data_IF_738152559012
#
_entry.id   IF_738152559012
#
_cell.length_a   1.000
_cell.length_b   1.000
_cell.length_c   1.000
_cell.angle_alpha   90.00
_cell.angle_beta   90.00
_cell.angle_gamma   90.00
#
_symmetry.space_group_name_H-M   'P 1'
#
loop_
_entity.id
_entity.type
_entity.pdbx_description
1 polymer ?
#
# COMPACT_ATOMS: atom_id res chain seq x y z
N UNK A 1 8.22 -8.10 -8.42
CA UNK A 1 6.45 -7.23 -7.62
C UNK A 1 5.51 -8.11 -7.15
N UNK A 2 5.34 -9.49 -7.71
CA UNK A 2 3.74 -10.08 -7.76
C UNK A 2 3.87 -10.78 -6.05
N UNK A 3 5.21 -11.37 -5.71
CA UNK A 3 5.32 -12.31 -4.61
C UNK A 3 4.94 -11.78 -3.59
N UNK A 4 5.78 -10.31 -3.15
CA UNK A 4 6.36 -9.45 -2.60
C UNK A 4 5.08 -8.34 -2.08
N UNK A 5 5.71 -7.53 -3.18
CA UNK A 5 4.83 -5.76 -3.20
C UNK A 5 3.31 -6.05 -3.22
N UNK A 6 2.73 -6.62 -4.31
CA UNK A 6 1.23 -6.31 -4.24
C UNK A 6 0.40 -7.27 -3.34
N UNK A 7 1.18 -8.56 -2.93
CA UNK A 7 0.25 -9.48 -2.48
C UNK A 7 0.68 -9.16 -0.73
N UNK A 8 1.60 -8.32 -0.62
CA UNK A 8 1.83 -7.79 0.66
C UNK A 8 1.42 -6.44 1.01
N UNK A 9 1.02 -5.65 0.11
CA UNK A 9 0.12 -4.56 0.38
C UNK A 9 -1.35 -5.41 0.56
N UNK A 10 -1.97 -6.00 0.00
CA UNK A 10 -3.47 -6.83 0.39
C UNK A 10 -2.90 -7.97 1.64
N UNK A 11 -2.29 -8.57 2.13
CA UNK A 11 -1.75 -8.91 3.34
C UNK A 11 -1.94 -7.99 4.63
N UNK A 12 -1.06 -6.99 4.63
CA UNK A 12 -0.66 -5.96 5.55
C UNK A 12 -2.13 -5.57 5.62
N UNK A 13 -2.92 -4.52 4.50
CA UNK A 13 -3.86 -4.25 4.82
C UNK A 13 -5.10 -4.91 5.21
N UNK A 14 -5.00 -5.88 4.79
CA UNK A 14 -5.83 -6.61 5.13
C UNK A 14 -5.83 -6.99 7.37
N UNK A 15 -4.75 -7.11 7.27
CA UNK A 15 -4.45 -6.74 8.68
C UNK A 15 -4.91 -6.13 9.71
N UNK A 16 -4.84 -4.81 9.14
CA UNK A 16 -5.35 -3.81 9.45
C UNK A 16 -6.96 -3.46 9.76
N UNK A 17 -7.66 -4.17 8.60
CA UNK A 17 -8.93 -4.26 8.52
C UNK A 17 -9.39 -5.13 10.04
N UNK A 18 -9.00 -6.91 9.96
CA UNK A 18 -9.04 -7.28 10.63
C UNK A 18 -8.64 -6.68 12.50
N UNK A 19 -7.73 -5.54 12.82
CA UNK A 19 -7.41 -5.27 13.69
C UNK A 19 -8.88 -4.39 14.27
N UNK A 20 -9.28 -3.82 13.09
CA UNK A 20 -10.50 -2.77 13.86
C UNK A 20 -11.73 -3.45 13.74
N UNK A 21 -11.71 -4.55 13.18
CA UNK A 21 -12.82 -5.62 13.74
C UNK A 21 -12.92 -6.64 14.50
N UNK A 22 -11.91 -6.44 15.39
CA UNK A 22 -11.25 -6.74 16.56
C UNK A 22 -11.97 -5.87 17.81
N UNK A 23 -12.18 -4.70 17.31
CA UNK A 23 -12.53 -3.67 18.44
C UNK A 23 -13.99 -3.52 18.64
N UNK A 24 -14.93 -4.84 17.87
CA UNK A 24 -16.20 -4.54 17.83
C UNK A 24 -16.26 -6.28 18.56
N UNK A 25 -15.68 -7.20 18.10
CA UNK A 25 -14.95 -8.50 18.56
C UNK A 25 -13.92 -8.75 18.69
N UNK A 26 -13.69 -9.34 20.29
CA UNK A 26 -12.27 -9.23 20.76
C UNK A 26 -11.47 -10.56 19.76
N UNK A 27 -10.62 -10.19 18.42
CA UNK A 27 -9.86 -10.84 18.36
C UNK A 27 -9.17 -11.55 19.26
N UNK A 28 -8.45 -12.90 19.34
CA UNK A 28 -7.13 -12.84 19.58
C UNK A 28 -6.15 -13.08 18.13
N UNK A 29 -4.82 -13.60 18.28
CA UNK A 29 -4.23 -13.45 17.33
C UNK A 29 -4.36 -14.93 16.05
N UNK A 30 -5.04 -15.76 16.33
CA UNK A 30 -5.59 -16.79 15.62
C UNK A 30 -6.75 -16.34 14.49
N UNK A 31 -7.52 -15.16 15.32
CA UNK A 31 -9.11 -14.89 15.11
C UNK A 31 -8.84 -13.26 14.21
N UNK A 32 -7.59 -12.53 14.96
CA UNK A 32 -7.42 -11.78 13.74
C UNK A 32 -6.84 -12.00 12.09
N UNK A 33 -5.81 -13.18 12.13
CA UNK A 33 -5.30 -13.80 10.89
C UNK A 33 -6.74 -14.63 10.31
N UNK A 34 -7.51 -15.33 11.02
CA UNK A 34 -8.65 -15.65 10.14
C UNK A 34 -10.00 -14.44 9.29
N UNK A 35 -9.67 -13.38 10.15
CA UNK A 35 -10.54 -12.31 9.87
C UNK A 35 -10.01 -11.86 8.63
N UNK A 36 -8.60 -11.51 8.53
CA UNK A 36 -7.93 -10.87 7.26
C UNK A 36 -7.87 -11.90 6.24
N UNK A 37 -7.97 -13.02 6.45
CA UNK A 37 -8.21 -13.81 5.24
C UNK A 37 -9.52 -14.20 4.75
N UNK A 38 -10.37 -14.23 5.56
CA UNK A 38 -11.72 -14.19 5.34
C UNK A 38 -12.04 -12.95 4.08
N UNK A 39 -11.14 -11.73 5.14
CA UNK A 39 -11.75 -10.68 3.92
C UNK A 39 -10.93 -10.73 2.81
N UNK A 40 -9.90 -10.90 2.65
CA UNK A 40 -9.09 -10.98 1.25
C UNK A 40 -9.92 -12.13 0.37
N UNK A 41 -10.62 -13.12 1.26
CA UNK A 41 -11.11 -14.65 0.48
C UNK A 41 -12.57 -13.52 -0.24
N UNK A 42 -13.36 -13.25 0.63
CA UNK A 42 -14.34 -12.88 0.77
C UNK A 42 -14.37 -11.18 -1.43
N UNK A 43 -13.78 -10.27 -0.82
CA UNK A 43 -13.56 -9.65 -1.85
C UNK A 43 -12.47 -10.11 -2.87
N UNK A 44 -11.94 -11.03 -2.75
CA UNK A 44 -11.65 -11.81 -4.05
C UNK A 44 -12.66 -12.36 -4.88
N UNK A 45 -13.69 -12.86 -3.91
CA UNK A 45 -14.83 -13.78 -4.94
C UNK A 45 -15.77 -12.56 -5.42
N UNK A 46 -15.80 -11.46 -4.66
CA UNK A 46 -16.47 -10.39 -5.27
C UNK A 46 -16.03 -10.33 -6.63
N UNK A 47 -14.46 -9.81 -6.86
CA UNK A 47 -14.75 -9.40 -8.11
C UNK A 47 -13.22 -10.63 -8.74
N UNK A 48 -13.26 -11.62 -8.40
CA UNK A 48 -14.25 -12.78 -9.46
C UNK A 48 -15.44 -13.01 -10.31
N UNK A 49 -16.08 -12.78 -9.41
CA UNK A 49 -17.88 -12.92 -9.87
C UNK A 49 -18.11 -11.35 -11.00
N UNK A 50 -17.42 -10.06 -11.37
CA UNK A 50 -16.97 -9.40 -11.79
C UNK A 50 -17.93 -8.48 -11.22
N UNK A 51 -17.12 -6.75 -11.21
CA UNK A 51 -17.54 -5.92 -10.46
C UNK A 51 -17.71 -4.53 -11.64
N UNK A 52 -19.14 -4.48 -12.25
CA UNK A 52 -19.71 -3.37 -13.05
C UNK A 52 -19.57 -2.15 -13.03
N UNK A 53 -18.89 -1.86 -11.51
CA UNK A 53 -19.99 -0.08 -10.79
C UNK A 53 -18.84 0.34 -9.93
N UNK A 54 -17.19 0.13 -10.63
CA UNK A 54 -16.51 0.45 -9.32
C UNK A 54 -16.06 2.05 -9.11
N UNK A 55 -16.32 2.86 -10.38
CA UNK A 55 -15.70 4.15 -10.20
C UNK A 55 -16.35 5.45 -9.84
N UNK A 56 -17.42 5.31 -9.55
CA UNK A 56 -18.20 6.32 -8.91
C UNK A 56 -18.23 6.33 -7.38
N UNK A 57 -18.66 4.79 -6.67
CA UNK A 57 -18.48 4.26 -5.64
C UNK A 57 -16.76 4.83 -5.02
N UNK A 58 -15.86 4.72 -5.91
CA UNK A 58 -14.51 5.31 -5.17
C UNK A 58 -14.54 6.53 -4.94
N UNK A 59 -15.18 7.01 -5.80
CA UNK A 59 -15.30 8.67 -5.92
C UNK A 59 -16.05 9.03 -4.48
N UNK A 60 -17.02 8.35 -3.94
CA UNK A 60 -17.99 9.11 -3.22
C UNK A 60 -17.86 8.20 -1.37
N UNK A 61 -16.66 7.11 -1.84
CA UNK A 61 -16.52 6.53 -0.39
C UNK A 61 -14.72 7.51 -0.22
N UNK A 62 -14.23 7.60 -1.63
CA UNK A 62 -13.02 8.70 -0.99
C UNK A 62 -13.68 10.17 -0.91
N UNK A 63 -14.31 10.83 -1.13
CA UNK A 63 -15.14 12.21 -0.79
C UNK A 63 -15.21 12.10 1.06
N UNK A 64 -16.25 10.94 1.29
CA UNK A 64 -16.81 10.09 2.86
C UNK A 64 -15.01 10.39 3.71
N UNK A 65 -14.68 9.88 3.18
CA UNK A 65 -13.34 9.74 4.33
C UNK A 65 -12.64 10.73 4.10
N UNK A 66 -12.10 11.29 3.40
CA UNK A 66 -11.25 12.95 3.34
C UNK A 66 -13.06 13.57 4.51
N UNK A 67 -13.86 13.75 4.61
CA UNK A 67 -15.04 14.74 5.19
C UNK A 67 -15.04 14.08 6.42
N UNK A 68 -14.87 12.68 7.11
CA UNK A 68 -14.62 12.20 8.16
C UNK A 68 -13.35 12.76 8.91
N UNK A 69 -12.20 12.62 8.09
CA UNK A 69 -11.24 12.77 8.76
C UNK A 69 -11.52 14.26 8.81
N UNK A 70 -11.15 15.06 8.28
CA UNK A 70 -11.43 16.64 8.40
C UNK A 70 -12.63 16.75 9.88
N UNK A 71 -13.79 16.16 9.72
CA UNK A 71 -14.18 16.34 10.91
C UNK A 71 -13.97 15.84 12.48
N UNK A 72 -12.99 14.35 12.35
CA UNK A 72 -12.87 13.99 13.33
C UNK A 72 -11.55 15.05 13.88
N UNK A 73 -10.26 15.30 12.87
CA UNK A 73 -9.88 16.82 13.40
C UNK A 73 -10.27 18.38 13.87
N UNK A 74 -11.18 18.50 13.54
CA UNK A 74 -12.45 19.94 13.75
C UNK A 74 -12.96 19.61 15.22
N UNK A 75 -13.21 18.04 15.60
CA UNK A 75 -13.87 17.53 16.97
C UNK A 75 -12.53 17.44 17.80
N UNK A 76 -11.84 17.44 17.43
CA UNK A 76 -10.27 17.05 18.26
C UNK A 76 -9.89 18.61 18.90
N UNK A 77 -9.74 19.34 17.93
CA UNK A 77 -9.18 20.74 18.39
C UNK A 77 -9.78 21.52 18.96
N UNK A 78 -11.46 21.52 19.20
CA UNK A 78 -12.49 22.24 19.41
C UNK A 78 -13.05 21.63 20.48
N UNK A 79 -12.98 20.37 20.66
CA UNK A 79 -13.73 19.75 22.29
C UNK A 79 -12.78 19.13 22.84
N UNK A 80 -11.61 18.63 21.97
CA UNK A 80 -10.18 17.40 22.59
C UNK A 80 -9.64 18.29 24.08
N UNK A 81 -9.62 17.24 25.05
CA UNK A 81 -8.43 17.93 26.15
C UNK A 81 -7.22 17.04 26.24
N UNK A 82 -6.47 18.20 26.14
CA UNK A 82 -4.61 17.21 25.49
C UNK A 82 -4.27 16.63 26.91
N UNK A 83 -3.89 15.28 26.29
CA UNK A 83 -3.70 14.81 27.76
C UNK A 83 -2.29 15.00 28.26
N UNK A 84 -2.19 14.63 29.26
CA UNK A 84 -0.73 14.85 30.21
C UNK A 84 0.23 14.03 30.17
N UNK A 85 1.31 14.65 29.10
CA UNK A 85 2.18 13.81 28.49
C UNK A 85 2.90 13.80 29.71
N UNK A 86 3.95 12.30 30.04
CA UNK A 86 4.47 12.25 31.23
C UNK A 86 5.47 12.86 30.70
N UNK A 87 6.40 13.48 31.70
CA UNK A 87 8.33 14.39 31.21
C UNK A 87 8.76 12.57 31.02
N UNK A 88 8.98 12.91 29.41
CA UNK A 88 9.94 11.33 29.16
C UNK A 88 10.93 11.82 29.37
N UNK A 89 11.51 11.21 30.47
CA UNK A 89 12.76 11.27 31.04
C UNK A 89 13.92 10.72 29.94
N UNK A 90 13.11 10.14 28.29
CA UNK A 90 13.86 9.64 27.34
C UNK A 90 14.39 10.65 26.32
N UNK A 91 15.04 11.29 26.88
CA UNK A 91 16.17 12.33 25.71
C UNK A 91 17.00 11.45 25.19
N UNK A 92 17.08 10.33 25.08
CA UNK A 92 17.61 9.08 24.00
C UNK A 92 18.35 9.36 22.73
N UNK A 93 19.35 9.20 22.17
CA UNK A 93 19.67 8.70 20.97
C UNK A 93 18.75 7.57 20.51
N UNK A 94 18.07 8.19 19.25
CA UNK A 94 17.25 7.06 18.80
C UNK A 94 18.00 6.44 18.17
N UNK A 95 18.29 4.93 18.19
CA UNK A 95 18.88 4.51 17.14
C UNK A 95 18.38 4.29 16.00
N UNK A 96 19.39 4.30 15.18
CA UNK A 96 19.44 4.44 13.57
C UNK A 96 18.50 3.06 12.84
N UNK A 97 17.88 2.22 13.63
CA UNK A 97 17.41 1.20 13.28
C UNK A 97 16.07 1.18 13.70
N UNK A 98 15.66 2.01 14.31
CA UNK A 98 13.82 2.42 14.98
C UNK A 98 13.80 3.49 14.02
N UNK A 99 14.87 4.73 13.74
CA UNK A 99 14.64 5.77 13.15
C UNK A 99 14.18 5.07 11.65
N UNK A 100 15.10 4.31 11.02
CA UNK A 100 14.82 3.09 9.40
C UNK A 100 13.81 2.52 9.45
N UNK A 101 13.40 1.90 10.53
CA UNK A 101 12.06 1.20 10.41
C UNK A 101 10.44 2.21 10.74
N UNK A 102 10.70 3.05 11.48
CA UNK A 102 9.70 4.20 11.66
C UNK A 102 9.60 5.01 10.03
N UNK A 103 10.61 4.98 9.51
CA UNK A 103 10.68 6.11 7.61
C UNK A 103 9.94 4.65 7.72
N UNK A 104 10.29 3.63 6.70
CA UNK A 104 9.21 2.37 6.34
C UNK A 104 7.58 2.23 6.54
N UNK A 105 8.01 2.60 8.11
CA UNK A 105 6.21 2.65 7.88
C UNK A 105 5.44 3.64 7.94
N UNK A 106 6.05 5.10 7.80
CA UNK A 106 5.18 6.26 6.54
C UNK A 106 5.60 6.26 5.62
N UNK A 107 6.20 5.66 5.24
CA UNK A 107 6.52 5.37 3.69
C UNK A 107 5.66 4.23 3.13
N UNK A 108 5.36 3.00 3.70
CA UNK A 108 4.60 2.39 3.93
C UNK A 108 2.43 2.70 3.35
N UNK A 109 2.64 3.73 4.51
CA UNK A 109 1.19 4.33 4.55
C UNK A 109 1.15 5.67 3.31
N UNK A 110 1.90 6.02 2.22
CA UNK A 110 2.41 6.98 1.84
C UNK A 110 2.32 5.98 0.17
N UNK A 111 2.27 4.60 0.47
CA UNK A 111 1.96 3.57 -0.89
C UNK A 111 0.84 3.69 -1.85
N UNK A 112 0.64 3.60 -3.09
CA UNK A 112 -0.44 3.30 -3.84
C UNK A 112 -0.39 4.85 -4.79
N UNK A 113 0.57 5.68 -4.21
CA UNK A 113 0.20 6.77 -5.44
C UNK A 113 0.69 6.41 -6.84
N UNK A 114 1.63 5.43 -7.01
CA UNK A 114 2.20 4.92 -8.64
C UNK A 114 0.86 4.38 -9.35
N UNK A 115 -0.02 3.75 -8.68
CA UNK A 115 -1.25 3.04 -8.97
C UNK A 115 -2.00 4.14 -9.85
N UNK A 116 -2.00 5.45 -9.93
CA UNK A 116 -2.81 6.34 -10.85
C UNK A 116 -2.33 6.22 -12.10
N UNK A 117 -1.19 5.68 -12.69
CA UNK A 117 -0.12 5.42 -14.04
C UNK A 117 -0.98 4.24 -14.63
N UNK A 118 -1.77 3.25 -13.71
CA UNK A 118 -2.50 2.32 -14.61
C UNK A 118 -3.16 2.54 -15.14
N UNK A 119 -4.00 3.44 -14.86
CA UNK A 119 -4.96 4.23 -15.71
C UNK A 119 -4.90 5.19 -16.67
N UNK A 120 -3.77 5.68 -17.06
CA UNK A 120 -2.91 6.62 -17.60
C UNK A 120 -3.60 6.57 -19.00
N UNK A 121 -3.99 5.34 -19.44
CA UNK A 121 -4.88 4.89 -21.09
C UNK A 121 -6.37 5.22 -20.75
N UNK A 122 -7.00 5.41 -19.96
CA UNK A 122 -8.36 5.57 -19.86
C UNK A 122 -8.52 7.38 -19.17
N UNK A 123 -7.28 8.00 -18.94
CA UNK A 123 -6.90 9.26 -18.39
C UNK A 123 -7.12 10.85 -19.80
N UNK A 124 -8.53 11.21 -19.47
CA UNK A 124 -8.34 12.42 -20.53
C UNK A 124 -6.84 13.54 -20.19
N UNK A 125 -6.00 13.56 -21.21
CA UNK A 125 -4.92 14.60 -20.88
C UNK A 125 -3.99 14.06 -19.68
N UNK A 126 -3.64 12.73 -20.19
CA UNK A 126 -3.05 11.92 -19.14
C UNK A 126 -1.93 12.83 -18.23
N UNK A 127 -0.90 13.03 -19.61
CA UNK A 127 -0.23 14.63 -19.89
C UNK A 127 -0.07 15.44 -18.36
N UNK A 128 -1.04 16.29 -18.53
CA UNK A 128 -1.61 17.32 -17.40
C UNK A 128 -1.95 17.06 -16.17
N UNK A 129 -3.05 15.77 -16.49
CA UNK A 129 -4.12 15.50 -15.16
C UNK A 129 -2.97 14.47 -14.25
N UNK A 130 -2.76 13.43 -14.76
CA UNK A 130 -1.79 12.85 -13.81
C UNK A 130 -0.87 13.45 -13.00
N UNK A 131 0.43 14.54 -13.35
CA UNK A 131 0.89 15.15 -12.48
C UNK A 131 0.31 15.78 -11.38
N UNK A 132 -0.59 16.84 -12.17
CA UNK A 132 -1.60 17.64 -11.14
C UNK A 132 -2.45 16.77 -9.66
N UNK A 133 -2.66 15.52 -10.19
CA UNK A 133 -3.70 14.59 -9.41
C UNK A 133 -2.72 14.30 -8.27
N UNK A 134 -1.46 14.03 -8.88
CA UNK A 134 -0.27 13.84 -8.21
C UNK A 134 0.33 14.37 -6.94
N UNK A 135 0.41 15.33 -7.47
CA UNK A 135 0.62 17.26 -6.63
C UNK A 135 -0.35 16.98 -5.34
N UNK A 136 -1.22 17.67 -6.10
CA UNK A 136 -2.36 17.51 -5.16
C UNK A 136 -2.86 16.83 -4.28
N UNK A 137 -2.88 15.48 -4.64
CA UNK A 137 -3.11 14.55 -4.04
C UNK A 137 -2.22 13.91 -2.34
N UNK A 138 -0.61 14.04 -2.79
CA UNK A 138 0.38 14.01 -1.92
C UNK A 138 0.16 15.27 -0.89
N UNK A 139 -0.13 16.43 -1.68
CA UNK A 139 -0.12 17.65 -0.15
C UNK A 139 -1.43 17.09 0.77
N UNK A 140 -2.42 17.09 -0.22
CA UNK A 140 -3.77 16.61 0.83
C UNK A 140 -3.36 15.52 1.71
N UNK A 141 -2.85 14.02 1.65
CA UNK A 141 -2.69 13.49 1.84
C UNK A 141 -1.32 13.56 3.21
N UNK A 142 -0.45 14.36 2.90
CA UNK A 142 0.81 14.92 4.21
C UNK A 142 0.15 15.60 5.30
N UNK A 143 -0.97 16.34 4.28
CA UNK A 143 -2.02 17.32 5.81
C UNK A 143 -2.16 16.97 6.54
N UNK A 144 -3.24 15.75 6.01
CA UNK A 144 -4.18 14.68 6.85
C UNK A 144 -3.42 13.58 7.77
N UNK A 145 -1.93 13.04 7.00
CA UNK A 145 -1.03 12.47 8.25
C UNK A 145 -0.17 13.03 9.16
N UNK A 146 0.25 14.79 8.48
CA UNK A 146 0.76 15.48 9.71
C UNK A 146 -0.75 15.96 11.26
N UNK A 147 -1.58 16.09 10.55
CA UNK A 147 -3.02 16.96 11.76
C UNK A 147 -3.18 15.48 12.54
N UNK A 148 -3.60 14.22 11.70
CA UNK A 148 -4.18 13.51 12.37
C UNK A 148 -3.12 12.64 13.79
N UNK A 149 -1.30 12.63 12.83
CA UNK A 149 -1.00 12.23 13.89
C UNK A 149 -0.49 13.59 15.05
N UNK A 150 -0.59 14.51 14.59
CA UNK A 150 -1.10 15.40 15.85
C UNK A 150 -1.76 15.69 16.59
N UNK A 151 -3.42 15.29 16.53
CA UNK A 151 -4.18 15.23 17.20
C UNK A 151 -4.25 13.88 18.21
N UNK A 152 -2.95 12.64 17.65
CA UNK A 152 -2.90 11.58 17.96
C UNK A 152 -2.58 11.80 19.95
N UNK A 153 -0.80 12.74 18.93
CA UNK A 153 -0.43 13.26 20.45
C UNK A 153 -0.97 14.08 21.29
N UNK A 154 -1.76 15.11 20.82
CA UNK A 154 -2.65 16.09 21.91
C UNK A 154 -3.49 14.89 22.60
N UNK A 155 -4.27 14.34 22.06
CA UNK A 155 -5.16 13.25 23.09
C UNK A 155 -5.13 12.09 23.41
N UNK A 156 -3.77 11.27 23.33
CA UNK A 156 -3.20 10.12 24.27
C UNK A 156 -1.49 10.83 24.57
N UNK A 157 -1.08 10.14 25.79
CA UNK A 157 -0.08 10.13 26.26
C UNK A 157 0.51 9.32 25.29
N UNK A 158 2.10 9.34 24.70
CA UNK A 158 2.98 8.53 24.07
C UNK A 158 2.94 7.41 24.45
N UNK A 159 2.65 6.59 25.69
CA UNK A 159 2.63 4.80 25.64
C UNK A 159 1.68 4.81 24.85
N UNK A 160 0.34 5.80 25.59
CA UNK A 160 -0.76 4.54 24.80
C UNK A 160 -0.71 4.73 23.12
N UNK A 161 -0.04 5.88 22.77
CA UNK A 161 0.16 5.55 20.91
C UNK A 161 1.13 4.68 20.95
N UNK A 162 2.18 4.46 21.34
CA UNK A 162 3.04 2.91 21.01
C UNK A 162 2.48 1.97 21.23
N UNK A 163 2.02 1.73 22.31
CA UNK A 163 0.92 0.18 22.83
C UNK A 163 -0.08 0.13 21.43
N UNK A 164 -0.84 1.15 21.16
CA UNK A 164 -2.07 1.04 20.24
C UNK A 164 -2.12 0.62 19.24
N UNK A 165 -3.29 -0.66 18.92
CA UNK A 165 -2.72 -1.10 17.18
C UNK A 165 -3.99 -0.76 16.72
N UNK A 166 -4.60 0.24 17.33
CA UNK A 166 -5.75 1.04 16.38
C UNK A 166 -6.07 2.34 17.23
N UNK A 167 -4.96 3.47 16.95
CA UNK A 167 -4.74 4.28 17.83
C UNK A 167 -5.79 5.34 17.41
N UNK A 168 -6.16 5.40 16.31
CA UNK A 168 -7.50 5.95 15.96
C UNK A 168 -9.02 5.91 16.43
N UNK A 169 -9.18 4.60 16.92
CA UNK A 169 -10.10 4.52 17.55
C UNK A 169 -9.84 4.98 19.16
N UNK A 170 -8.52 4.43 19.92
CA UNK A 170 -8.24 4.64 20.90
C UNK A 170 -8.09 6.23 21.44
N UNK A 171 -7.84 7.17 20.14
CA UNK A 171 -7.88 8.80 20.02
C UNK A 171 -9.48 9.31 20.46
N UNK A 172 -10.62 8.53 19.28
CA UNK A 172 -11.54 8.67 19.45
C UNK A 172 -12.54 8.68 20.72
N UNK A 173 -12.08 7.31 21.26
CA UNK A 173 -12.78 7.13 22.49
C UNK A 173 -12.08 7.93 23.50
N UNK A 174 -11.04 8.26 23.91
CA UNK A 174 -10.39 9.31 25.01
C UNK A 174 -11.34 10.41 24.57
N UNK A 175 -12.03 10.79 23.61
CA UNK A 175 -12.54 12.42 23.47
C UNK A 175 -13.78 12.05 23.82
N UNK A 176 -14.73 11.06 22.99
CA UNK A 176 -16.39 10.95 23.04
C UNK A 176 -16.75 9.64 23.75
N UNK A 177 -15.46 9.12 24.30
CA UNK A 177 -15.94 7.24 25.11
C UNK A 177 -16.23 6.71 24.30
N UNK A 178 -16.85 5.43 24.10
CA UNK A 178 -16.90 3.58 23.47
C UNK A 178 -17.45 4.46 22.02
N UNK A 179 -18.53 5.42 22.10
CA UNK A 179 -19.39 5.47 20.59
C UNK A 179 -18.66 6.30 19.88
N UNK A 180 -17.37 6.92 20.35
CA UNK A 180 -16.56 7.63 19.39
C UNK A 180 -15.71 6.34 18.74
N UNK A 181 -15.39 5.88 19.33
CA UNK A 181 -14.18 4.41 19.42
C UNK A 181 -14.90 3.64 18.63
N UNK A 182 -16.23 3.16 18.75
CA UNK A 182 -16.92 2.55 17.38
C UNK A 182 -16.98 3.26 16.43
N UNK A 183 -17.47 4.50 16.21
CA UNK A 183 -17.58 5.36 15.51
C UNK A 183 -16.71 5.13 14.00
N UNK A 184 -15.11 5.61 14.89
CA UNK A 184 -14.08 5.51 14.03
C UNK A 184 -13.89 4.45 13.78
N UNK A 185 -13.64 3.05 14.58
CA UNK A 185 -13.70 1.98 14.13
C UNK A 185 -14.31 1.33 13.27
N UNK A 186 -15.78 1.45 12.93
CA UNK A 186 -16.27 1.23 11.50
C UNK A 186 -16.36 1.91 10.32
N UNK A 187 -15.65 3.09 10.68
CA UNK A 187 -15.52 3.96 9.49
C UNK A 187 -13.79 3.43 8.76
N UNK A 188 -13.16 2.77 9.77
CA UNK A 188 -11.52 2.52 9.11
C UNK A 188 -12.35 1.12 9.01
N UNK A 189 -12.61 0.25 9.15
CA UNK A 189 -13.31 -0.86 8.29
C UNK A 189 -13.68 -0.62 7.10
N UNK A 190 -14.88 0.24 6.84
CA UNK A 190 -15.17 0.18 5.35
C UNK A 190 -14.15 0.95 4.60
N UNK A 191 -13.54 1.77 5.21
CA UNK A 191 -12.37 2.94 4.80
C UNK A 191 -11.62 1.23 3.79
N UNK A 192 -11.27 0.50 5.34
CA UNK A 192 -10.32 -0.36 4.35
C UNK A 192 -10.82 -1.75 3.42
N UNK A 193 -11.87 -2.08 3.32
CA UNK A 193 -12.83 -2.95 2.37
C UNK A 193 -12.36 -2.46 0.92
N UNK A 194 -12.46 -0.51 1.09
CA UNK A 194 -12.54 0.01 -0.02
C UNK A 194 -10.92 -0.06 -0.66
N UNK A 195 -9.76 0.09 0.61
CA UNK A 195 -8.19 -0.46 -0.14
C UNK A 195 -8.23 -1.51 -0.51
N UNK A 196 -8.54 -2.63 -0.06
CA UNK A 196 -8.36 -4.08 -0.02
C UNK A 196 -9.23 -4.23 -1.17
N UNK A 197 -10.28 -3.71 -1.74
CA UNK A 197 -10.87 -4.66 -2.95
C UNK A 197 -9.87 -3.41 -4.20
N UNK A 198 -9.65 -1.87 -4.16
CA UNK A 198 -8.89 -1.48 -5.02
C UNK A 198 -7.78 -1.95 -5.83
N UNK A 199 -7.18 -2.56 -4.13
CA UNK A 199 -5.66 -3.12 -4.68
C UNK A 199 -6.42 -4.86 -5.29
N UNK A 200 -7.05 -5.57 -5.16
CA UNK A 200 -7.33 -6.55 -5.11
C UNK A 200 -7.87 -6.67 -6.38
N UNK A 201 -8.39 -5.66 -6.87
CA UNK A 201 -9.00 -5.21 -8.72
C UNK A 201 -7.85 -5.23 -9.25
N UNK A 202 -7.21 -4.21 -9.27
CA UNK A 202 -5.82 -3.25 -10.09
C UNK A 202 -4.99 -4.83 -10.73
N UNK A 203 -4.64 -5.33 -9.26
CA UNK A 203 -3.33 -6.70 -8.98
C UNK A 203 -3.48 -7.62 -10.61
N UNK A 204 -4.52 -7.96 -10.69
CA UNK A 204 -4.75 -9.30 -11.60
C UNK A 204 -4.56 -8.81 -13.02
N UNK A 205 -5.26 -7.70 -13.11
CA UNK A 205 -5.22 -6.80 -15.03
C UNK A 205 -3.49 -6.84 -15.22
N UNK A 206 -2.68 -6.43 -14.29
CA UNK A 206 -1.61 -6.24 -14.41
C UNK A 206 -0.71 -7.60 -14.83
N UNK A 207 -0.84 -8.56 -14.08
CA UNK A 207 -0.32 -9.79 -14.25
C UNK A 207 -0.91 -10.32 -15.66
N UNK A 208 -2.13 -10.09 -16.08
CA UNK A 208 -2.73 -10.44 -16.93
C UNK A 208 -2.44 -9.75 -18.60
N UNK A 209 -1.96 -8.17 -18.15
CA UNK A 209 -0.95 -7.76 -19.25
C UNK A 209 0.35 -8.34 -19.49
N UNK A 210 0.71 -8.44 -17.92
CA UNK A 210 2.18 -9.05 -18.57
C UNK A 210 2.05 -10.25 -18.97
N UNK A 211 0.98 -11.61 -18.72
CA UNK A 211 1.11 -12.87 -19.51
C UNK A 211 0.82 -12.60 -20.88
N UNK A 212 -0.16 -12.13 -21.63
CA UNK A 212 -0.40 -11.09 -23.04
C UNK A 212 1.03 -10.80 -23.51
N UNK A 213 1.91 -9.93 -22.51
CA UNK A 213 3.13 -9.62 -23.67
C UNK A 213 4.38 -10.64 -23.18
N UNK A 214 3.87 -11.82 -22.95
CA UNK A 214 4.97 -12.76 -22.82
C UNK A 214 5.85 -12.82 -21.44
N UNK A 215 5.14 -11.65 -20.66
CA UNK A 215 6.28 -11.52 -19.87
C UNK A 215 5.96 -12.50 -18.41
N UNK A 216 4.97 -13.23 -18.13
CA UNK A 216 4.06 -13.93 -16.93
C UNK A 216 4.22 -15.08 -18.26
N UNK A 217 2.88 -16.03 -16.74
CA UNK A 217 3.11 -17.23 -17.12
C UNK A 217 1.41 -17.26 -18.13
N UNK A 218 1.64 -17.67 -19.81
CA UNK A 218 0.47 -17.76 -20.55
C UNK A 218 -0.54 -17.90 -19.73
N UNK A 219 -1.15 -18.95 -18.57
CA UNK A 219 -2.71 -19.78 -17.83
C UNK A 219 -3.08 -18.04 -17.00
N UNK A 220 -2.01 -17.17 -16.87
CA UNK A 220 -2.72 -16.20 -16.18
C UNK A 220 -3.41 -15.18 -16.90
N UNK A 221 -3.41 -15.12 -18.78
CA UNK A 221 -3.58 -14.71 -19.45
C UNK A 221 -4.88 -14.81 -19.09
N UNK A 222 -5.95 -16.26 -18.79
CA UNK A 222 -7.28 -16.75 -19.37
C UNK A 222 -8.10 -15.62 -18.58
N UNK A 223 -9.16 -14.96 -19.20
CA UNK A 223 -10.28 -14.81 -18.93
C UNK A 223 -11.32 -15.43 -19.10
N UNK A 224 -12.07 -15.43 -17.87
CA UNK A 224 -13.27 -16.24 -17.19
C UNK A 224 -14.26 -15.83 -18.69
N UNK A 225 -14.98 -16.86 -18.96
CA UNK A 225 -15.89 -16.87 -19.84
C UNK A 225 -17.10 -16.36 -19.70
N UNK A 226 -17.86 -16.54 -18.45
CA UNK A 226 -18.96 -15.59 -18.32
C UNK A 226 -19.08 -14.65 -17.39
N UNK A 227 -17.47 -14.22 -16.42
CA UNK A 227 -17.44 -13.43 -15.82
C UNK A 227 -16.75 -12.12 -16.33
N UNK A 228 -15.84 -12.28 -17.30
CA UNK A 228 -15.19 -11.27 -17.89
C UNK A 228 -13.89 -10.75 -17.17
N UNK A 229 -13.18 -11.92 -16.33
CA UNK A 229 -12.33 -11.66 -14.93
C UNK A 229 -11.32 -12.45 -15.23
N UNK A 230 -9.71 -11.56 -15.33
CA UNK A 230 -8.72 -12.82 -15.18
C UNK A 230 -8.51 -13.45 -13.90
N UNK A 231 -9.67 -14.67 -13.89
CA UNK A 231 -9.96 -15.21 -12.66
C UNK A 231 -9.11 -16.04 -12.33
N UNK A 232 -7.53 -16.45 -12.77
CA UNK A 232 -6.46 -17.51 -12.62
C UNK A 232 -5.71 -16.25 -11.62
N UNK A 233 -5.47 -15.11 -12.31
CA UNK A 233 -4.58 -13.87 -11.50
C UNK A 233 -5.71 -13.98 -10.09
N UNK A 234 -6.56 -13.71 -10.07
CA UNK A 234 -7.47 -13.31 -8.99
C UNK A 234 -7.10 -14.32 -7.43
N UNK A 235 -7.29 -15.71 -8.17
CA UNK A 235 -7.02 -16.94 -7.42
C UNK A 235 -6.19 -17.36 -6.81
N UNK A 236 -4.66 -17.13 -7.70
CA UNK A 236 -3.38 -16.89 -7.47
C UNK A 236 -3.13 -15.56 -6.40
N UNK A 237 -3.20 -14.41 -6.70
CA UNK A 237 -3.34 -13.25 -5.40
C UNK A 237 -3.79 -13.73 -4.15
N UNK A 238 -5.54 -13.93 -4.23
CA UNK A 238 -5.88 -14.43 -3.27
C UNK A 238 -5.24 -15.67 -2.36
N UNK A 239 -4.91 -16.63 -2.95
CA UNK A 239 -3.99 -17.71 -2.30
C UNK A 239 -2.99 -17.00 -1.64
N UNK A 240 -2.12 -16.67 -2.32
CA UNK A 240 -0.75 -16.17 -2.15
C UNK A 240 -0.49 -15.19 -0.63
N UNK A 241 -1.81 -14.09 -1.15
CA UNK A 241 -1.73 -13.05 0.03
C UNK A 241 -2.40 -13.53 1.42
N UNK A 242 -2.94 -14.51 1.44
CA UNK A 242 -3.36 -15.97 2.50
C UNK A 242 -2.25 -15.84 3.37
N UNK A 243 -1.43 -16.71 2.52
CA UNK A 243 -0.20 -17.29 2.72
C UNK A 243 0.46 -16.24 3.51
N UNK A 244 0.52 -15.15 3.20
CA UNK A 244 2.03 -14.36 3.63
C UNK A 244 0.74 -13.70 4.96
N UNK A 245 -0.66 -13.53 5.43
CA UNK A 245 -1.07 -13.37 6.43
C UNK A 245 -1.32 -14.28 7.66
N UNK A 246 -1.03 -15.57 6.94
CA UNK A 246 -0.62 -16.78 7.49
C UNK A 246 0.74 -16.98 8.53
N UNK A 247 1.33 -16.69 7.39
CA UNK A 247 3.11 -16.91 8.22
C UNK A 247 3.73 -15.43 8.64
N UNK A 248 3.18 -14.44 8.27
CA UNK A 248 3.74 -13.45 8.28
C UNK A 248 3.33 -12.75 9.62
N UNK A 249 3.75 -11.32 10.34
CA UNK A 249 3.62 -10.83 11.00
C UNK A 249 3.16 -9.14 10.32
N UNK A 250 2.53 -8.58 10.51
CA UNK A 250 2.38 -7.20 10.28
C UNK A 250 3.54 -6.23 9.72
N UNK A 251 4.00 -6.23 10.75
CA UNK A 251 5.54 -5.63 10.75
C UNK A 251 6.34 -6.22 9.59
N UNK A 252 6.34 -7.46 9.42
CA UNK A 252 7.43 -8.04 8.80
C UNK A 252 6.63 -8.27 7.28
N UNK A 253 5.49 -7.66 7.01
CA UNK A 253 4.72 -7.81 5.65
C UNK A 253 4.94 -6.49 5.25
N UNK A 254 4.84 -4.98 5.32
CA UNK A 254 4.68 -4.42 5.12
C UNK A 254 6.47 -3.62 5.02
N UNK A 255 7.24 -3.86 5.98
CA UNK A 255 8.93 -3.89 5.66
C UNK A 255 9.31 -4.13 4.17
N UNK A 256 8.86 -5.87 4.09
CA UNK A 256 9.13 -6.82 3.07
C UNK A 256 8.59 -5.59 1.97
N UNK A 257 7.95 -5.50 1.77
CA UNK A 257 6.84 -4.42 0.69
C UNK A 257 8.10 -3.28 0.14
N UNK A 258 8.14 -2.44 1.34
CA UNK A 258 8.88 -0.51 1.21
C UNK A 258 10.21 -0.86 0.69
N UNK A 259 10.91 -2.16 0.89
CA UNK A 259 12.34 -1.93 0.64
C UNK A 259 12.72 -2.42 -1.02
N UNK A 260 11.44 -3.38 -0.99
CA UNK A 260 11.43 -4.10 -2.71
C UNK A 260 10.73 -3.05 -3.45
N UNK A 261 9.49 -2.40 -2.94
CA UNK A 261 8.73 -1.17 -4.00
C UNK A 261 10.05 -0.11 -4.40
N UNK A 262 10.92 0.47 -3.67
CA UNK A 262 11.76 1.53 -3.62
C UNK A 262 12.80 0.82 -4.36
N UNK A 263 13.46 -0.34 -4.35
CA UNK A 263 14.51 -0.83 -5.47
C UNK A 263 14.04 -1.27 -6.80
N UNK A 264 12.15 -1.27 -6.64
CA UNK A 264 11.98 -1.13 -8.39
C UNK A 264 11.86 0.37 -8.68
N UNK A 265 11.46 1.44 -7.27
CA UNK A 265 11.14 2.58 -8.52
C UNK A 265 12.43 3.19 -9.07
N UNK A 266 13.64 3.26 -7.98
CA UNK A 266 15.21 3.40 -8.33
C UNK A 266 15.42 3.01 -9.35
N UNK A 267 14.84 1.35 -9.96
CA UNK A 267 15.26 0.70 -11.36
C UNK A 267 14.17 1.50 -12.42
N UNK A 268 13.01 2.10 -11.97
CA UNK A 268 12.39 2.70 -12.98
C UNK A 268 12.96 4.05 -13.29
N UNK A 269 13.54 4.68 -12.22
CA UNK A 269 13.39 6.32 -12.31
C UNK A 269 14.97 5.90 -13.76
N UNK A 270 15.83 4.52 -13.57
CA UNK A 270 17.20 4.77 -14.50
C UNK A 270 16.74 4.42 -15.65
N UNK A 271 15.81 3.52 -15.82
CA UNK A 271 14.61 3.32 -17.36
C UNK A 271 15.05 4.68 -17.96
N UNK A 272 14.23 5.68 -17.15
CA UNK A 272 13.63 7.10 -17.72
C UNK A 272 14.97 7.61 -18.43
N UNK A 273 16.40 7.24 -17.66
CA UNK A 273 17.35 8.08 -18.56
C UNK A 273 17.95 6.96 -19.76
N UNK A 274 17.84 5.88 -19.57
CA UNK A 274 17.98 5.07 -20.73
C UNK A 274 17.08 5.43 -22.48
N UNK A 275 15.62 5.15 -21.72
CA UNK A 275 14.58 5.68 -23.08
C UNK A 275 15.04 7.73 -23.50
N UNK A 276 15.53 8.31 -22.45
CA UNK A 276 16.15 9.43 -22.77
C UNK A 276 16.93 9.65 -24.08
N UNK A 277 17.87 8.69 -24.31
CA UNK A 277 18.94 8.29 -25.10
C UNK A 277 18.56 7.70 -26.62
N UNK A 278 17.52 7.21 -26.28
CA UNK A 278 17.14 6.42 -27.70
C UNK A 278 16.53 7.93 -28.49
N UNK A 279 16.44 7.46 -29.74
CA UNK A 279 16.56 8.56 -30.95
C UNK A 279 15.03 7.94 -31.26
N UNK A 280 14.54 9.53 -31.23
CA UNK A 280 12.88 9.40 -31.39
C UNK A 280 12.28 9.51 -30.33
N UNK A 281 12.48 9.31 -28.93
CA UNK A 281 11.78 9.26 -27.85
C UNK A 281 11.29 10.95 -27.61
N UNK A 282 10.07 11.13 -27.97
CA UNK A 282 9.13 12.62 -27.72
C UNK A 282 8.20 12.26 -26.92
N UNK A 283 8.15 12.59 -25.62
CA UNK A 283 7.23 12.05 -24.27
C UNK A 283 6.62 13.65 -24.41
N UNK A 284 5.02 13.25 -23.91
CA UNK A 284 4.69 14.37 -24.00
C UNK A 284 4.09 15.18 -22.88
N UNK A 285 5.21 14.14 -21.54
CA UNK A 285 5.27 14.80 -19.98
C UNK A 285 6.86 14.60 -20.52
N UNK A 286 7.40 16.07 -19.71
CA UNK A 286 8.85 16.36 -19.33
C UNK A 286 9.13 16.34 -18.29
N UNK A 287 9.64 15.30 -17.46
CA UNK A 287 10.78 15.35 -16.77
C UNK A 287 10.82 16.85 -16.03
N UNK A 288 10.05 17.38 -14.66
CA UNK A 288 11.17 18.59 -14.27
C UNK A 288 11.78 18.45 -13.84
N UNK A 289 13.03 19.79 -13.32
CA UNK A 289 14.39 19.06 -13.20
C UNK A 289 15.58 18.08 -13.51
N UNK A 290 14.90 17.51 -14.51
CA UNK A 290 16.11 16.46 -15.34
C UNK A 290 17.61 17.27 -15.86
N UNK A 291 18.98 16.62 -15.73
CA UNK A 291 18.38 14.89 -15.03
C UNK A 291 18.36 14.84 -13.51
N UNK A 292 18.65 16.36 -12.50
CA UNK A 292 18.87 16.43 -11.05
C UNK A 292 17.61 15.76 -10.62
N UNK A 293 16.85 16.23 -10.68
CA UNK A 293 15.27 15.24 -10.08
C UNK A 293 15.41 13.81 -9.97
N UNK A 294 15.37 13.03 -11.20
CA UNK A 294 15.53 11.92 -11.38
C UNK A 294 16.98 11.14 -10.62
N UNK A 295 17.37 11.46 -10.62
CA UNK A 295 18.85 11.16 -9.70
C UNK A 295 18.74 10.97 -8.53
N UNK A 296 18.98 12.38 -7.68
CA UNK A 296 17.91 12.65 -6.65
C UNK A 296 17.00 11.76 -6.11
N UNK A 297 15.95 10.80 -6.69
CA UNK A 297 15.28 10.31 -6.35
C UNK A 297 15.36 9.12 -6.41
N UNK A 298 16.52 8.15 -7.32
CA UNK A 298 17.37 6.68 -7.51
C UNK A 298 18.28 7.39 -6.12
N UNK A 299 19.12 8.30 -5.54
CA UNK A 299 20.00 8.61 -4.40
C UNK A 299 18.89 8.41 -3.28
N UNK A 300 17.83 8.86 -3.14
CA UNK A 300 16.47 8.50 -1.94
C UNK A 300 16.38 7.19 -1.70
N UNK A 301 15.74 7.28 -2.97
CA UNK A 301 14.97 5.67 -2.88
C UNK A 301 16.23 4.30 -2.66
N UNK A 302 17.41 4.19 -3.55
CA UNK A 302 18.65 3.37 -2.62
C UNK A 302 18.77 3.78 -1.46
N UNK A 303 18.62 4.52 -0.69
CA UNK A 303 19.28 4.80 0.65
C UNK A 303 18.14 4.19 1.57
N UNK A 304 16.26 4.80 1.46
CA UNK A 304 15.75 4.28 2.07
C UNK A 304 15.97 2.70 2.15
N UNK A 305 15.88 1.91 0.78
CA UNK A 305 16.09 0.48 0.57
C UNK A 305 17.15 0.15 1.49
N UNK A 306 18.37 0.76 1.44
CA UNK A 306 19.83 0.48 2.41
C UNK A 306 19.33 0.17 3.73
N UNK A 307 19.01 1.23 3.95
CA UNK A 307 18.39 1.46 5.44
C UNK A 307 17.45 0.22 5.87
N UNK A 308 16.41 0.10 5.40
CA UNK A 308 15.22 -1.20 5.56
C UNK A 308 16.14 -2.13 5.70
N UNK A 309 17.39 -2.45 4.59
CA UNK A 309 17.86 -3.80 4.69
C UNK A 309 18.65 -3.96 5.76
N UNK A 310 19.20 -2.75 6.35
CA UNK A 310 20.56 -2.49 7.34
C UNK A 310 19.83 -2.49 8.72
N UNK A 311 18.49 -2.23 8.92
CA UNK A 311 17.59 -2.23 9.79
C UNK A 311 16.64 -3.78 10.52
N UNK A 312 16.69 -3.87 9.42
CA UNK A 312 16.73 -5.78 9.55
C UNK A 312 16.40 -7.00 8.39
N UNK A 313 17.66 -7.74 8.61
CA UNK A 313 18.54 -8.26 7.52
C UNK A 313 18.01 -9.15 7.16
N UNK A 314 17.49 -9.99 8.57
CA UNK A 314 16.91 -10.91 8.62
C UNK A 314 15.81 -11.71 7.36
N UNK A 315 14.77 -10.23 7.59
CA UNK A 315 13.18 -9.93 6.66
C UNK A 315 13.54 -9.79 5.36
N UNK A 316 14.69 -8.97 5.53
CA UNK A 316 15.34 -7.84 3.90
C UNK A 316 15.59 -9.34 3.01
N UNK A 317 16.65 -10.18 3.54
CA UNK A 317 17.31 -11.39 2.99
C UNK A 317 15.95 -12.60 2.77
N UNK A 318 14.84 -12.70 3.25
CA UNK A 318 14.09 -13.55 2.86
C UNK A 318 13.19 -12.80 1.81
N UNK A 319 12.85 -11.40 2.02
CA UNK A 319 12.19 -10.95 0.96
C UNK A 319 13.04 -10.92 -0.79
N UNK A 320 14.54 -10.38 -0.52
CA UNK A 320 15.54 -10.13 -1.78
C UNK A 320 15.51 -11.77 -2.46
N UNK A 321 15.63 -13.03 -1.77
CA UNK A 321 15.43 -14.31 -1.85
C UNK A 321 14.20 -14.34 -2.69
N UNK A 322 13.31 -14.23 -2.31
CA UNK A 322 11.70 -14.31 -2.87
C UNK A 322 11.64 -13.80 -4.45
N UNK A 323 12.56 -12.43 -4.27
CA UNK A 323 12.52 -11.53 -5.49
C UNK A 323 13.50 -12.18 -6.57
N UNK A 324 14.51 -12.72 -6.44
CA UNK A 324 15.66 -13.47 -6.85
C UNK A 324 15.22 -14.75 -7.60
N UNK A 325 14.40 -15.53 -6.74
CA UNK A 325 13.55 -16.72 -7.42
C UNK A 325 12.77 -16.62 -8.50
N UNK A 326 12.09 -15.11 -8.71
CA UNK A 326 11.41 -14.72 -10.20
C UNK A 326 12.06 -14.47 -11.28
N UNK A 327 13.83 -14.56 -11.34
CA UNK A 327 14.90 -14.36 -12.26
C UNK A 327 15.26 -15.47 -12.99
N UNK A 328 15.04 -17.05 -12.53
CA UNK A 328 15.22 -18.17 -13.00
C UNK A 328 13.59 -18.50 -13.57
N UNK A 329 12.86 -18.49 -12.93
CA UNK A 329 11.46 -18.46 -13.51
C UNK A 329 11.43 -17.40 -14.93
N UNK A 330 11.92 -16.22 -15.13
CA UNK A 330 11.95 -15.30 -16.18
C UNK A 330 12.66 -15.96 -17.23
N UNK A 331 13.96 -16.76 -16.86
CA UNK A 331 14.76 -17.13 -17.92
C UNK A 331 14.80 -18.36 -18.66
N UNK A 332 14.09 -19.34 -17.52
CA UNK A 332 13.89 -20.65 -18.03
C UNK A 332 12.55 -21.01 -18.90
N UNK A 333 10.99 -20.29 -18.43
CA UNK A 333 10.53 -20.18 -18.98
C UNK A 333 9.46 -19.61 -19.92
N UNK A 334 9.95 -18.24 -19.21
CA UNK A 334 9.27 -16.58 -19.83
C UNK A 334 10.27 -16.21 -21.31
N UNK A 335 11.08 -16.55 -21.18
CA UNK A 335 12.29 -15.79 -22.16
C UNK A 335 12.18 -16.63 -23.37
N UNK A 336 12.32 -17.74 -23.34
CA UNK A 336 12.18 -19.12 -24.75
C UNK A 336 10.97 -18.76 -25.35
N UNK A 337 9.72 -18.46 -24.99
CA UNK A 337 8.35 -18.30 -25.48
C UNK A 337 8.48 -16.74 -26.36
N UNK A 338 9.30 -16.26 -26.18
CA UNK A 338 9.10 -14.77 -26.26
C UNK A 338 10.30 -14.89 -27.89
N UNK A 339 10.84 -15.63 -28.12
CA UNK A 339 11.82 -15.61 -29.02
C UNK A 339 11.28 -16.38 -30.05
N UNK A 340 10.32 -17.67 -29.29
CA UNK A 340 9.63 -18.25 -30.78
C UNK A 340 8.52 -18.07 -31.22
N UNK A 341 7.87 -16.28 -31.05
CA UNK A 341 6.82 -15.86 -32.20
C UNK A 341 7.35 -14.77 -32.56
N UNK A 342 8.40 -14.48 -32.86
CA UNK A 342 8.97 -13.36 -33.47
C UNK A 342 10.24 -13.98 -34.49
#
# INVERSE_FOLDING_TARGET
MFWIVHSGIIAASSVIFARYVGYFAPLGAAGTRAAAIGGILLLSAVNYAGVRRGSGLQTVVTVAKIAAILLLLVMVFVFGSPARQAASSAAGRIPFGEFALATGAALYAFGGWHMVTYSAGETRKPEKTIPRALLIGSLLVTACYVLLNAAYLYLLPLDRVVGSTRVAADAAEAMGGARAGAAVSALVILSSVGVLNGVILAGPRMYFAMAQEGLAFRWLARIHPRFETPSRAILLQAAWSSVLVATGTYRGLYTRVVYTEWLFFALMAVGLFRLRRRAGYRPAYRTWGYPAVPAIFIAAALAVAGMQIAADTAQSATGLTLVMLGLPVYYFRVRPHRYANH
#
